data_IF_518787517517
#
_entry.id   IF_518787517517
#
_cell.length_a   1.000
_cell.length_b   1.000
_cell.length_c   1.000
_cell.angle_alpha   90.00
_cell.angle_beta   90.00
_cell.angle_gamma   90.00
#
_symmetry.space_group_name_H-M   'P 1'
#
loop_
_entity.id
_entity.type
_entity.pdbx_description
1 polymer ?
#
# COMPACT_ATOMS: atom_id res chain seq x y z
N UNK A 1 -2.73 25.82 -14.39
CA UNK A 1 -3.48 25.17 -13.65
C UNK A 1 -4.30 24.26 -13.83
N UNK A 2 -3.65 22.91 -14.05
CA UNK A 2 -4.92 22.01 -14.37
C UNK A 2 -5.56 22.25 -13.14
N UNK A 3 -6.77 22.27 -12.64
CA UNK A 3 -7.77 22.21 -11.81
C UNK A 3 -8.32 21.03 -11.97
N UNK A 4 -7.88 20.28 -10.63
CA UNK A 4 -8.48 18.94 -10.71
C UNK A 4 -9.35 19.08 -9.79
N UNK A 5 -10.46 19.32 -10.81
CA UNK A 5 -11.98 19.26 -9.88
C UNK A 5 -12.46 17.97 -9.61
N UNK A 6 -12.61 17.85 -7.99
CA UNK A 6 -12.79 17.00 -7.26
C UNK A 6 -12.00 15.39 -6.74
N UNK A 7 -10.93 15.66 -6.62
CA UNK A 7 -10.49 14.61 -6.26
C UNK A 7 -10.61 14.18 -4.41
N UNK A 8 -11.98 13.49 -4.87
CA UNK A 8 -12.33 12.75 -3.46
C UNK A 8 -12.11 11.66 -2.96
N UNK A 9 -10.52 12.07 -1.79
CA UNK A 9 -10.18 10.99 -0.85
C UNK A 9 -11.19 10.21 -0.01
N UNK A 10 -11.74 9.04 -0.60
CA UNK A 10 -12.32 8.24 0.18
C UNK A 10 -11.73 7.21 1.28
N UNK A 11 -11.82 6.41 1.91
CA UNK A 11 -11.23 5.42 3.18
C UNK A 11 -11.03 4.18 2.05
N UNK A 12 -12.11 4.13 0.95
CA UNK A 12 -12.27 2.42 -0.22
C UNK A 12 -10.99 3.38 -1.26
N UNK A 13 -10.39 4.73 -1.38
CA UNK A 13 -9.84 5.04 -3.02
C UNK A 13 -8.45 4.39 -1.93
N UNK A 14 -8.36 4.42 -0.42
CA UNK A 14 -7.34 4.08 0.13
C UNK A 14 -7.07 2.77 0.41
N UNK A 15 -7.87 1.97 0.98
CA UNK A 15 -8.18 0.47 0.61
C UNK A 15 -7.60 0.05 -0.40
N UNK A 16 -8.12 -0.03 -1.91
CA UNK A 16 -7.61 -0.13 -3.03
C UNK A 16 -6.37 0.23 -3.60
N UNK A 17 -5.81 1.26 -2.98
CA UNK A 17 -3.97 1.16 -3.08
C UNK A 17 -3.35 0.42 -2.39
N UNK A 18 -4.15 0.50 -1.32
CA UNK A 18 -3.31 -0.62 -0.51
C UNK A 18 -3.28 -2.59 -1.21
N UNK A 19 -4.63 -2.53 -1.36
CA UNK A 19 -4.75 -3.46 -2.20
C UNK A 19 -3.88 -3.79 -3.16
N UNK A 20 -3.87 -2.92 -4.01
CA UNK A 20 -2.38 -3.08 -5.12
C UNK A 20 -1.30 -3.15 -5.09
N UNK A 21 -1.04 -2.30 -4.22
CA UNK A 21 0.46 -2.78 -2.78
C UNK A 21 0.72 -4.26 -2.29
N UNK A 22 -0.24 -4.57 -1.95
CA UNK A 22 -0.02 -6.03 -1.82
C UNK A 22 0.52 -7.27 -2.74
N UNK A 23 -0.64 -7.18 -3.65
CA UNK A 23 -0.67 -7.73 -5.10
C UNK A 23 0.31 -7.70 -5.71
N UNK A 24 0.99 -6.00 -5.70
CA UNK A 24 1.86 -5.96 -6.31
C UNK A 24 3.37 -6.27 -5.83
N UNK A 25 3.54 -6.58 -4.86
CA UNK A 25 4.37 -7.39 -3.60
C UNK A 25 4.66 -8.59 -3.91
N UNK A 26 3.23 -9.07 -3.50
CA UNK A 26 2.81 -10.60 -3.77
C UNK A 26 3.83 -11.30 -5.32
N UNK A 27 3.22 -10.52 -6.33
CA UNK A 27 3.64 -10.73 -7.83
C UNK A 27 5.05 -10.60 -7.91
N UNK A 28 5.87 -9.73 -6.94
CA UNK A 28 7.31 -9.47 -7.11
C UNK A 28 7.77 -10.67 -6.38
N UNK A 29 7.33 -11.31 -5.20
CA UNK A 29 8.24 -12.13 -4.63
C UNK A 29 7.80 -13.62 -5.04
N UNK A 30 6.86 -13.79 -5.90
CA UNK A 30 6.71 -15.23 -6.50
C UNK A 30 7.78 -15.22 -7.82
N UNK A 31 8.46 -13.91 -8.38
CA UNK A 31 9.34 -13.59 -9.41
C UNK A 31 10.43 -13.18 -9.66
N UNK A 32 10.94 -13.42 -8.12
CA UNK A 32 12.40 -12.95 -8.15
C UNK A 32 13.04 -13.58 -8.99
N UNK A 33 14.40 -12.81 -9.68
CA UNK A 33 14.93 -13.41 -10.58
C UNK A 33 16.28 -12.69 -10.57
N UNK A 34 16.62 -11.85 -9.60
CA UNK A 34 17.54 -10.73 -9.12
C UNK A 34 17.61 -10.20 -8.11
N UNK A 35 18.46 -9.09 -7.39
CA UNK A 35 18.70 -9.14 -6.38
C UNK A 35 17.73 -7.34 -6.14
N UNK A 36 18.00 -6.92 -7.72
CA UNK A 36 16.74 -5.75 -8.33
C UNK A 36 15.37 -6.33 -7.90
N UNK A 37 15.35 -7.43 -8.03
CA UNK A 37 13.47 -7.59 -7.71
C UNK A 37 13.57 -7.76 -6.41
N UNK A 38 14.19 -8.25 -5.73
CA UNK A 38 14.47 -8.42 -4.41
C UNK A 38 14.28 -6.58 -3.21
N UNK A 39 15.13 -6.17 -3.90
CA UNK A 39 14.82 -4.30 -4.13
C UNK A 39 13.64 -3.95 -4.09
N UNK A 40 13.03 -4.44 -5.06
CA UNK A 40 11.54 -4.20 -5.23
C UNK A 40 10.76 -4.60 -4.35
N UNK A 41 10.81 -6.06 -3.84
CA UNK A 41 9.75 -6.44 -3.14
C UNK A 41 10.40 -5.50 -1.46
N UNK A 42 11.51 -5.20 -0.97
CA UNK A 42 11.74 -4.57 0.07
C UNK A 42 10.93 -2.98 0.20
N UNK A 43 10.83 -2.28 -1.30
CA UNK A 43 10.30 -1.56 -1.35
C UNK A 43 8.52 -1.26 -1.27
N UNK A 44 8.14 -2.21 -1.60
CA UNK A 44 6.77 -2.37 -1.34
C UNK A 44 6.21 -2.96 0.12
N UNK A 45 6.91 -3.60 1.07
CA UNK A 45 7.35 -4.26 2.62
C UNK A 45 7.69 -2.18 2.92
N UNK A 46 8.58 -1.82 2.92
CA UNK A 46 8.84 -0.68 3.05
C UNK A 46 7.69 0.58 3.30
N UNK A 47 6.70 0.36 1.98
CA UNK A 47 5.96 1.18 1.91
C UNK A 47 4.20 1.17 2.99
N UNK A 48 4.05 -0.43 2.85
CA UNK A 48 2.83 -1.03 3.74
C UNK A 48 3.05 -0.76 5.13
N UNK A 49 4.32 -1.11 5.41
CA UNK A 49 4.42 -0.71 7.02
C UNK A 49 4.85 0.62 7.04
N UNK A 50 5.05 2.19 6.64
CA UNK A 50 4.80 3.28 6.40
C UNK A 50 3.72 3.65 6.67
N UNK A 51 2.39 3.01 6.02
CA UNK A 51 0.97 3.42 5.71
C UNK A 51 0.15 2.48 7.46
N UNK A 52 0.73 1.76 7.61
CA UNK A 52 0.61 0.37 8.72
C UNK A 52 0.67 1.69 10.00
N UNK A 53 1.67 2.00 10.02
CA UNK A 53 2.34 2.84 11.23
C UNK A 53 1.35 4.25 11.21
N UNK A 54 1.21 5.22 10.09
CA UNK A 54 0.06 6.20 10.30
C UNK A 54 -0.69 5.84 10.59
N UNK A 55 -1.33 4.53 9.90
CA UNK A 55 -2.93 4.18 10.56
C UNK A 55 -3.04 3.96 12.12
N UNK A 56 -1.93 2.84 12.61
CA UNK A 56 -1.94 2.57 13.87
C UNK A 56 -1.98 3.83 14.61
N UNK A 57 -0.94 4.93 14.47
CA UNK A 57 -0.40 5.44 15.62
C UNK A 57 -1.74 6.61 15.24
N UNK A 58 -3.06 6.64 14.77
CA UNK A 58 -4.01 6.95 14.85
C UNK A 58 -5.27 6.22 15.51
N UNK A 59 -4.95 5.44 16.08
CA UNK A 59 -5.71 3.86 16.56
C UNK A 59 -6.24 3.21 15.86
N UNK A 60 -6.06 3.14 14.59
CA UNK A 60 -6.60 2.05 13.78
C UNK A 60 -5.73 0.56 13.30
N UNK A 61 -6.55 -0.23 13.68
CA UNK A 61 -5.77 -1.51 13.33
C UNK A 61 -5.91 -1.65 11.62
N UNK A 62 -4.24 -1.82 11.94
CA UNK A 62 -4.43 -1.87 10.10
C UNK A 62 -5.35 -2.93 9.68
N UNK A 63 -5.84 -4.54 10.05
CA UNK A 63 -5.64 -5.44 9.76
C UNK A 63 -7.45 -5.34 9.89
N UNK A 64 -7.87 -5.09 10.50
CA UNK A 64 -9.39 -4.68 10.85
C UNK A 64 -9.94 -3.04 9.99
N UNK A 65 -8.80 -2.46 9.71
CA UNK A 65 -9.35 -1.45 8.60
C UNK A 65 -9.35 -1.45 7.38
N UNK A 66 -8.54 -2.99 6.68
CA UNK A 66 -8.50 -3.36 5.84
C UNK A 66 -9.97 -4.31 5.41
N UNK A 67 -10.33 -4.72 6.80
CA UNK A 67 -11.38 -5.95 6.58
C UNK A 67 -13.27 -4.88 6.82
N UNK A 68 -13.59 -3.82 7.39
CA UNK A 68 -14.39 -3.06 7.80
C UNK A 68 -14.66 -2.02 6.70
#
# INVERSE_FOLDING_TARGET
>A
MIENEDWNWSQETLKAIIEVLIDNREYWEQNIKSDFDQGVVMGYEFALDSIKNQLEARGYNFEDWLKG
#
